data_IF_686632571675
#
_entry.id   IF_686632571675
#
_cell.length_a   1.000
_cell.length_b   1.000
_cell.length_c   1.000
_cell.angle_alpha   90.00
_cell.angle_beta   90.00
_cell.angle_gamma   90.00
#
_symmetry.space_group_name_H-M   'P 1'
#
loop_
_entity.id
_entity.type
_entity.pdbx_description
1 polymer ?
#
# COMPACT_ATOMS: atom_id res chain seq x y z
N UNK A 1 -38.83 8.70 7.08
CA UNK A 1 -38.42 8.76 5.62
C UNK A 1 -38.63 7.41 4.82
N UNK A 2 -38.99 6.54 4.53
CA UNK A 2 -38.53 5.64 4.15
C UNK A 2 -38.19 5.40 2.76
N UNK A 3 -38.53 6.51 2.23
CA UNK A 3 -37.94 6.66 0.33
C UNK A 3 -36.40 6.73 0.30
N UNK A 4 -36.39 8.12 1.25
CA UNK A 4 -35.27 8.21 1.59
C UNK A 4 -34.20 7.75 2.05
N UNK A 5 -34.32 6.85 2.76
CA UNK A 5 -33.75 5.73 3.41
C UNK A 5 -33.05 4.56 2.34
N UNK A 6 -34.06 4.57 1.64
CA UNK A 6 -33.87 3.47 0.34
C UNK A 6 -33.31 3.60 -0.61
N UNK A 7 -33.69 5.06 -0.82
CA UNK A 7 -32.51 5.56 -1.85
C UNK A 7 -31.37 5.88 -1.42
N UNK A 8 -30.80 6.02 -0.36
CA UNK A 8 -29.40 6.16 0.43
C UNK A 8 -28.59 4.85 -0.09
N UNK A 9 -29.81 3.65 0.57
CA UNK A 9 -29.06 2.42 0.55
C UNK A 9 -28.76 2.09 -0.81
N UNK A 10 -29.75 2.65 -2.13
CA UNK A 10 -29.42 1.73 -3.27
C UNK A 10 -27.87 2.43 -3.78
N UNK A 11 -28.09 4.12 -3.60
CA UNK A 11 -27.28 4.57 -4.02
C UNK A 11 -25.89 4.57 -3.21
N UNK A 12 -25.62 4.06 -2.16
CA UNK A 12 -24.58 3.48 -1.37
C UNK A 12 -24.18 2.20 -2.17
N UNK A 13 -25.14 0.91 -2.10
CA UNK A 13 -24.75 -0.11 -3.12
C UNK A 13 -24.15 -0.08 -4.21
N UNK A 14 -24.95 0.90 -5.18
CA UNK A 14 -24.20 1.10 -6.67
C UNK A 14 -23.46 1.84 -7.02
N UNK A 15 -22.71 3.10 -5.84
CA UNK A 15 -21.58 3.15 -5.98
C UNK A 15 -20.57 2.46 -5.40
N UNK A 16 -20.90 1.72 -4.34
CA UNK A 16 -19.24 1.06 -4.07
C UNK A 16 -19.48 -0.22 -5.28
N UNK A 17 -20.65 -0.61 -5.82
CA UNK A 17 -20.55 -2.21 -6.22
C UNK A 17 -19.48 -1.29 -7.48
N UNK A 18 -19.72 -0.22 -8.22
CA UNK A 18 -18.96 0.28 -9.13
C UNK A 18 -17.77 0.43 -8.96
N UNK A 19 -17.28 1.10 -7.71
CA UNK A 19 -15.41 0.96 -7.50
C UNK A 19 -15.15 0.12 -7.07
N UNK A 20 -15.91 -1.15 -6.81
CA UNK A 20 -15.03 -2.51 -5.89
C UNK A 20 -14.92 -3.17 -7.73
N UNK A 21 -15.90 -2.86 -8.47
CA UNK A 21 -15.37 -4.01 -10.21
C UNK A 21 -14.26 -3.38 -10.71
N UNK A 22 -14.62 -1.88 -10.32
CA UNK A 22 -13.40 -0.96 -11.58
C UNK A 22 -12.10 -1.41 -10.72
N UNK A 23 -11.75 -1.56 -9.05
CA UNK A 23 -10.59 -1.95 -8.52
C UNK A 23 -10.13 -3.18 -9.27
N UNK A 24 -11.35 -4.06 -8.89
CA UNK A 24 -11.20 -5.45 -9.58
C UNK A 24 -10.69 -5.77 -11.02
N UNK A 25 -10.97 -4.71 -11.90
CA UNK A 25 -10.74 -4.23 -13.54
C UNK A 25 -9.06 -4.28 -13.61
N UNK A 26 -8.44 -3.21 -12.81
CA UNK A 26 -7.38 -2.67 -12.28
C UNK A 26 -6.36 -3.49 -11.99
N UNK A 27 -6.90 -4.72 -11.13
CA UNK A 27 -6.20 -5.51 -9.99
C UNK A 27 -5.99 -6.22 -11.76
N UNK A 28 -6.79 -6.83 -12.15
CA UNK A 28 -6.78 -7.99 -13.27
C UNK A 28 -6.15 -7.29 -14.36
N UNK A 29 -5.30 -6.04 -14.91
CA UNK A 29 -5.10 -5.74 -15.83
C UNK A 29 -3.48 -5.80 -15.71
N UNK A 30 -3.42 -5.34 -13.89
CA UNK A 30 -2.10 -5.13 -13.47
C UNK A 30 -1.48 -6.54 -13.86
N UNK A 31 -1.97 -7.42 -13.16
CA UNK A 31 -1.92 -8.54 -13.15
C UNK A 31 -1.58 -9.13 -14.74
N UNK A 32 -2.30 -9.23 -15.35
CA UNK A 32 -1.81 -9.88 -16.58
C UNK A 32 -0.40 -8.86 -17.66
N UNK A 33 -0.77 -7.39 -17.86
CA UNK A 33 0.53 -6.49 -17.80
C UNK A 33 1.61 -6.57 -17.48
N UNK A 34 1.76 -6.49 -16.18
CA UNK A 34 3.23 -6.40 -15.22
C UNK A 34 3.67 -7.99 -14.93
N UNK A 35 3.13 -9.25 -15.43
CA UNK A 35 3.21 -10.81 -14.94
C UNK A 35 4.84 -10.98 -14.45
N UNK A 36 5.49 -10.52 -15.81
CA UNK A 36 6.71 -10.48 -14.97
C UNK A 36 7.47 -9.77 -14.06
N UNK A 37 7.32 -8.30 -14.19
CA UNK A 37 7.45 -7.24 -13.54
C UNK A 37 7.22 -7.61 -11.68
N UNK A 38 6.11 -8.67 -11.37
CA UNK A 38 5.62 -8.60 -10.26
C UNK A 38 5.58 -10.34 -9.86
N UNK A 39 6.65 -11.20 -10.82
CA UNK A 39 7.25 -12.37 -10.35
C UNK A 39 8.34 -12.27 -10.33
N UNK A 40 9.32 -11.30 -10.47
CA UNK A 40 10.60 -11.53 -10.57
C UNK A 40 10.68 -10.31 -9.16
N UNK A 41 9.77 -9.75 -8.89
CA UNK A 41 9.67 -8.82 -7.53
C UNK A 41 9.00 -9.59 -6.22
N UNK A 42 9.66 -9.73 -5.44
CA UNK A 42 9.22 -10.84 -4.07
C UNK A 42 7.77 -10.48 -3.97
N UNK A 43 6.79 -11.80 -3.34
CA UNK A 43 5.75 -12.21 -3.01
C UNK A 43 5.12 -10.80 -1.98
N UNK A 44 6.11 -10.18 -1.47
CA UNK A 44 6.11 -9.14 -0.10
C UNK A 44 5.61 -7.69 -0.68
N UNK A 45 5.84 -7.30 -1.92
CA UNK A 45 5.93 -6.19 -3.09
C UNK A 45 4.80 -6.02 -4.03
N UNK A 46 3.52 -6.90 -3.77
CA UNK A 46 2.32 -7.26 -4.19
C UNK A 46 1.21 -6.19 -4.16
N UNK A 47 1.42 -4.82 -4.99
CA UNK A 47 0.23 -3.70 -5.14
C UNK A 47 -0.72 -4.53 -5.57
N UNK A 48 -0.40 -5.10 -6.14
CA UNK A 48 -1.57 -6.07 -6.68
C UNK A 48 -2.89 -5.81 -5.28
N UNK A 49 -2.27 -6.75 -4.44
CA UNK A 49 -2.76 -7.84 -3.23
C UNK A 49 -3.37 -6.22 -2.17
N UNK A 50 -2.79 -5.34 -2.54
CA UNK A 50 -3.60 -4.31 -2.07
C UNK A 50 -4.92 -3.62 -2.51
N UNK A 51 -4.80 -3.67 -4.21
CA UNK A 51 -5.74 -3.41 -4.63
C UNK A 51 -6.61 -4.50 -4.44
N UNK A 52 -6.42 -5.65 -4.53
CA UNK A 52 -7.54 -7.17 -4.58
C UNK A 52 -8.77 -6.25 -2.64
N UNK A 53 -7.95 -6.19 -1.54
CA UNK A 53 -8.44 -5.89 -0.29
C UNK A 53 -8.99 -4.75 -0.45
N UNK A 54 -8.47 -3.51 -1.12
CA UNK A 54 -9.30 -1.93 -0.94
C UNK A 54 -10.82 -2.79 -1.74
N UNK A 55 -10.92 -3.32 -3.02
CA UNK A 55 -12.13 -3.88 -3.83
C UNK A 55 -13.04 -5.12 -2.82
N UNK A 56 -12.50 -5.66 -2.17
CA UNK A 56 -13.26 -6.40 -1.10
C UNK A 56 -13.93 -5.91 -0.19
N UNK A 57 -13.10 -4.82 0.80
CA UNK A 57 -13.82 -3.86 1.30
C UNK A 57 -14.42 -3.52 1.22
N UNK A 58 -14.56 -2.69 -0.05
CA UNK A 58 -15.48 -2.25 -0.67
C UNK A 58 -16.95 -3.35 -1.51
N UNK A 59 -16.48 -4.44 -1.37
CA UNK A 59 -17.61 -5.63 -1.61
C UNK A 59 -18.54 -5.50 -0.61
N UNK A 60 -17.97 -5.52 0.66
CA UNK A 60 -18.54 -5.54 2.09
C UNK A 60 -19.46 -3.96 2.56
N UNK A 61 -19.10 -3.35 1.68
CA UNK A 61 -20.14 -2.28 1.64
C UNK A 61 -21.40 -2.31 0.64
N UNK A 62 -20.96 -3.11 -0.51
CA UNK A 62 -22.35 -3.86 -1.33
C UNK A 62 -23.23 -4.76 -0.54
N UNK A 63 -22.73 -5.64 0.54
CA UNK A 63 -23.50 -6.28 0.95
C UNK A 63 -23.79 -5.88 2.30
N UNK A 64 -22.96 -5.11 3.09
CA UNK A 64 -23.70 -3.76 4.11
C UNK A 64 -25.16 -3.17 3.61
N UNK A 65 -24.86 -2.27 2.12
CA UNK A 65 -26.29 -1.91 1.81
C UNK A 65 -26.97 -2.85 1.30
N UNK A 66 -27.25 -3.89 0.67
CA UNK A 66 -28.19 -5.11 0.25
C UNK A 66 -28.68 -5.56 1.68
N UNK A 67 -27.99 -5.75 3.11
CA UNK A 67 -28.54 -6.31 4.11
C UNK A 67 -29.55 -4.88 4.97
N UNK A 68 -28.89 -3.69 4.55
CA UNK A 68 -29.85 -2.61 5.11
C UNK A 68 -30.89 -2.53 4.21
N UNK A 69 -31.13 -3.32 2.92
CA UNK A 69 -32.33 -3.31 2.02
C UNK A 69 -33.22 -4.21 2.39
N UNK A 70 -32.35 -5.20 2.63
CA UNK A 70 -33.13 -6.67 3.15
C UNK A 70 -34.17 -6.18 4.68
N UNK A 71 -33.15 -5.75 5.28
CA UNK A 71 -34.38 -4.88 6.48
C UNK A 71 -35.24 -3.88 6.67
N UNK A 72 -34.65 -3.07 5.50
CA UNK A 72 -36.04 -2.30 5.38
C UNK A 72 -37.54 -3.01 4.79
N UNK A 73 -37.33 -3.84 4.10
CA UNK A 73 -38.17 -4.64 2.75
C UNK A 73 -38.60 -5.78 4.11
N UNK A 74 -38.48 -6.38 4.95
CA UNK A 74 -39.05 -7.52 5.50
C UNK A 74 -39.40 -6.49 7.21
N UNK A 75 -39.02 -5.49 7.22
CA UNK A 75 -38.89 -4.40 8.77
C UNK A 75 -38.35 -5.17 10.04
N UNK A 76 -37.45 -6.11 9.94
CA UNK A 76 -36.34 -6.18 10.64
C UNK A 76 -35.06 -5.09 11.56
N UNK A 77 -35.37 -3.95 10.86
CA UNK A 77 -34.51 -2.69 10.80
C UNK A 77 -33.80 -2.65 12.31
N UNK A 78 -34.44 -2.93 13.57
CA UNK A 78 -34.72 -2.44 15.17
C UNK A 78 -34.45 -4.17 15.83
N UNK A 79 -33.97 -5.27 14.81
CA UNK A 79 -33.90 -6.10 15.60
C UNK A 79 -32.38 -6.27 15.73
N UNK A 80 -32.14 -6.75 16.70
CA UNK A 80 -30.58 -7.63 16.90
C UNK A 80 -30.05 -7.80 16.46
N UNK A 81 -30.65 -8.94 15.57
CA UNK A 81 -30.32 -9.80 14.24
C UNK A 81 -29.51 -8.75 13.29
N UNK A 82 -30.30 -7.64 13.30
CA UNK A 82 -29.93 -5.93 12.25
C UNK A 82 -29.04 -5.83 12.58
N UNK A 83 -28.72 -5.83 14.06
CA UNK A 83 -27.45 -4.86 14.70
C UNK A 83 -26.03 -5.82 14.40
N UNK A 84 -26.48 -6.74 14.85
CA UNK A 84 -25.53 -8.24 14.82
C UNK A 84 -25.00 -8.03 13.35
N UNK A 85 -25.75 -8.25 12.31
CA UNK A 85 -25.15 -7.99 10.89
C UNK A 85 -24.45 -6.90 10.69
N UNK A 86 -24.54 -5.80 10.93
CA UNK A 86 -24.23 -4.59 10.98
C UNK A 86 -22.49 -4.28 11.21
N UNK A 87 -22.65 -5.23 12.52
CA UNK A 87 -21.59 -5.36 13.18
C UNK A 87 -20.46 -6.21 13.11
N UNK A 88 -20.97 -7.47 12.42
CA UNK A 88 -20.21 -8.17 11.32
C UNK A 88 -19.37 -7.56 10.15
N UNK A 89 -20.73 -6.79 9.16
CA UNK A 89 -19.69 -6.26 8.10
C UNK A 89 -18.72 -5.33 8.59
N UNK A 90 -19.33 -4.72 9.31
CA UNK A 90 -18.50 -3.51 9.82
C UNK A 90 -16.38 -3.93 10.30
N UNK A 91 -16.95 -4.92 10.83
CA UNK A 91 -15.59 -5.81 11.45
C UNK A 91 -14.61 -6.34 10.03
N UNK A 92 -15.57 -7.08 9.16
CA UNK A 92 -14.85 -7.58 8.24
C UNK A 92 -14.50 -6.22 6.97
N UNK A 93 -15.17 -5.41 7.52
CA UNK A 93 -14.64 -4.05 6.37
C UNK A 93 -13.87 -3.19 6.64
N UNK A 94 -13.12 -3.80 8.19
CA UNK A 94 -11.93 -2.91 8.84
C UNK A 94 -10.91 -3.74 9.46
N UNK A 95 -10.94 -4.74 8.62
CA UNK A 95 -10.05 -6.00 8.48
C UNK A 95 -9.67 -6.28 6.56
N UNK A 96 -10.45 -5.76 5.91
CA UNK A 96 -9.83 -5.50 4.50
C UNK A 96 -9.20 -4.03 4.53
N UNK A 97 -9.85 -3.31 4.47
CA UNK A 97 -8.74 -1.82 5.31
C UNK A 97 -7.75 -2.14 5.63
N UNK A 98 -7.44 -2.82 7.11
CA UNK A 98 -5.77 -3.16 7.46
C UNK A 98 -4.86 -3.76 6.63
N UNK A 99 -5.65 -4.63 5.70
CA UNK A 99 -4.92 -5.53 4.76
C UNK A 99 -4.06 -4.77 3.81
N UNK A 100 -5.33 -4.03 3.40
CA UNK A 100 -4.66 -3.62 2.38
C UNK A 100 -3.94 -2.43 2.68
N UNK A 101 -3.60 -1.54 3.62
CA UNK A 101 -3.13 -0.77 4.59
C UNK A 101 -1.12 -1.78 4.58
N UNK A 102 -1.24 -2.96 4.67
CA UNK A 102 -0.06 -3.25 4.58
C UNK A 102 0.47 -3.80 3.48
N UNK A 103 0.18 -3.14 2.48
CA UNK A 103 0.93 -3.26 0.59
C UNK A 103 0.76 -1.52 0.56
N UNK A 104 0.40 -0.60 1.48
CA UNK A 104 0.71 0.36 1.12
C UNK A 104 2.11 1.06 1.56
N UNK A 105 2.83 1.82 0.49
CA UNK A 105 4.30 1.95 0.67
C UNK A 105 4.45 3.11 1.91
N UNK A 106 3.57 3.81 1.84
CA UNK A 106 4.25 4.96 3.05
C UNK A 106 3.29 4.80 3.71
N UNK A 107 2.76 3.78 4.00
CA UNK A 107 1.93 3.67 5.60
C UNK A 107 2.79 3.64 6.63
N UNK A 108 2.44 3.69 7.85
CA UNK A 108 3.17 3.83 9.20
C UNK A 108 3.82 2.40 9.54
N UNK A 109 5.36 2.96 9.55
CA UNK A 109 6.51 2.14 10.04
C UNK A 109 6.27 0.81 10.81
N UNK A 110 5.05 0.57 11.65
CA UNK A 110 4.59 -0.48 12.15
C UNK A 110 3.62 -1.12 11.84
N UNK A 111 2.91 -1.22 10.77
CA UNK A 111 2.09 -1.61 9.69
C UNK A 111 2.97 -2.51 8.42
N UNK A 112 3.49 -1.24 7.70
CA UNK A 112 4.13 -1.71 6.90
C UNK A 112 5.06 -2.71 6.69
N UNK A 113 5.16 -3.72 6.20
CA UNK A 113 6.13 -5.11 6.10
C UNK A 113 5.95 -5.76 7.44
N UNK A 114 5.36 -5.47 8.34
CA UNK A 114 5.50 -5.83 9.73
C UNK A 114 4.38 -7.02 10.01
N UNK A 115 4.93 -7.94 9.49
CA UNK A 115 3.75 -9.30 9.85
C UNK A 115 3.45 -9.96 11.50
N UNK A 116 4.48 -9.59 11.95
CA UNK A 116 4.14 -10.02 13.31
C UNK A 116 2.95 -8.85 13.55
N UNK A 117 3.16 -7.66 13.83
CA UNK A 117 2.18 -6.16 13.77
C UNK A 117 0.73 -6.17 13.08
N UNK A 118 0.53 -6.16 11.91
CA UNK A 118 -0.27 -6.78 11.05
C UNK A 118 -0.94 -8.05 11.95
N UNK A 119 -0.87 -8.91 12.18
CA UNK A 119 -1.52 -10.16 12.74
C UNK A 119 -2.11 -9.92 14.55
N UNK A 120 -1.26 -8.78 14.92
CA UNK A 120 -1.36 -7.98 16.27
C UNK A 120 -2.81 -7.54 16.24
N UNK A 121 -2.60 -6.08 14.88
CA UNK A 121 -3.36 -5.51 14.69
C UNK A 121 -5.09 -5.93 14.65
N UNK A 122 -4.83 -7.32 13.73
CA UNK A 122 -6.04 -8.35 13.22
C UNK A 122 -6.65 -8.72 13.99
N UNK A 123 -5.62 -9.39 15.12
CA UNK A 123 -6.64 -9.96 16.41
C UNK A 123 -7.13 -8.73 17.21
N UNK A 124 -6.54 -7.48 17.14
CA UNK A 124 -7.17 -5.84 17.87
C UNK A 124 -8.70 -6.24 17.44
N UNK A 125 -8.82 -6.29 16.18
CA UNK A 125 -9.78 -5.91 15.36
C UNK A 125 -11.21 -6.73 15.57
N UNK A 126 -10.49 -7.87 15.68
CA UNK A 126 -11.48 -9.09 16.27
C UNK A 126 -11.89 -9.47 17.57
N UNK A 127 -10.94 -8.93 18.44
CA UNK A 127 -11.35 -8.84 19.70
C UNK A 127 -12.12 -7.72 20.02
N UNK A 128 -12.14 -6.44 19.44
CA UNK A 128 -12.79 -5.64 19.32
C UNK A 128 -14.59 -5.71 19.25
N UNK A 129 -14.59 -6.32 17.95
CA UNK A 129 -16.00 -6.84 17.35
C UNK A 129 -16.36 -7.71 18.03
N UNK A 130 -15.79 -8.94 18.71
CA UNK A 130 -16.32 -9.84 19.91
C UNK A 130 -16.69 -8.90 20.75
N UNK A 131 -15.96 -7.82 21.33
CA UNK A 131 -16.70 -6.28 22.62
C UNK A 131 -17.77 -5.56 21.83
N UNK A 132 -17.86 -5.59 20.99
CA UNK A 132 -19.14 -4.86 20.32
C UNK A 132 -20.11 -6.03 20.13
N UNK A 133 -20.37 -6.73 19.67
CA UNK A 133 -20.90 -8.31 19.50
C UNK A 133 -21.45 -8.51 20.66
N UNK A 134 -20.62 -8.15 21.99
CA UNK A 134 -21.08 -8.45 23.13
C UNK A 134 -21.78 -7.79 23.71
N UNK A 135 -21.75 -6.32 23.90
CA UNK A 135 -21.98 -4.94 24.38
C UNK A 135 -23.65 -4.74 23.09
N UNK A 136 -23.50 -5.24 22.67
CA UNK A 136 -24.79 -5.40 21.29
C UNK A 136 -25.87 -6.27 21.78
N UNK A 137 -25.20 -7.36 22.31
CA UNK A 137 -26.21 -8.59 22.56
C UNK A 137 -26.79 -8.22 24.55
N UNK A 138 -26.27 -7.68 25.12
CA UNK A 138 -26.57 -7.32 26.57
C UNK A 138 -26.86 -5.42 26.68
N UNK A 139 -26.72 -4.74 25.99
CA UNK A 139 -27.23 -3.16 26.43
C UNK A 139 -28.32 -3.03 24.52
N UNK A 140 -28.53 -3.73 23.97
CA UNK A 140 -29.74 -3.03 22.53
C UNK A 140 -29.12 -2.34 22.32
N UNK A 141 -30.12 -1.80 21.33
CA UNK A 141 -30.08 -0.29 20.51
C UNK A 141 -30.12 1.11 21.88
N UNK A 142 -30.16 0.87 22.91
CA UNK A 142 -30.44 1.40 24.05
C UNK A 142 -29.40 2.53 24.19
N UNK A 143 -30.10 4.21 24.34
CA UNK A 143 -28.76 5.36 24.57
C UNK A 143 -29.22 5.49 26.21
N UNK A 144 -27.58 5.82 26.59
CA UNK A 144 -27.40 5.89 28.05
C UNK A 144 -26.65 6.91 27.64
N UNK A 145 -27.18 8.04 28.47
CA UNK A 145 -26.52 9.50 28.81
C UNK A 145 -26.28 10.23 27.54
N UNK A 146 -27.25 9.76 26.27
CA UNK A 146 -26.81 10.37 25.64
C UNK A 146 -25.85 9.69 24.23
N UNK A 147 -25.64 8.47 24.74
CA UNK A 147 -24.77 7.77 23.91
C UNK A 147 -24.97 6.43 23.36
N UNK A 148 -25.24 5.90 22.47
CA UNK A 148 -25.48 3.79 22.25
C UNK A 148 -23.87 3.71 22.39
N UNK A 149 -23.99 3.20 23.87
CA UNK A 149 -22.88 2.13 24.47
C UNK A 149 -22.43 0.90 23.34
N UNK A 150 -23.17 0.35 22.73
CA UNK A 150 -23.03 -1.06 22.07
C UNK A 150 -22.00 -0.11 21.04
N UNK A 151 -22.30 0.84 19.94
CA UNK A 151 -21.33 1.32 18.90
C UNK A 151 -20.51 1.81 19.00
N UNK A 152 -19.98 1.92 20.55
CA UNK A 152 -18.63 2.68 20.87
C UNK A 152 -17.42 2.16 20.43
N UNK A 153 -17.15 0.87 20.57
CA UNK A 153 -15.59 -0.39 20.55
C UNK A 153 -15.94 0.01 18.90
N UNK A 154 -16.80 -0.17 17.98
CA UNK A 154 -16.61 0.02 16.73
C UNK A 154 -16.43 1.19 16.40
N UNK A 155 -16.77 2.18 16.55
CA UNK A 155 -16.15 3.55 16.10
C UNK A 155 -15.12 4.14 16.74
N UNK A 156 -14.43 3.73 17.94
CA UNK A 156 -12.56 3.58 18.42
C UNK A 156 -12.18 3.02 17.29
N UNK A 157 -12.50 1.59 17.04
CA UNK A 157 -11.85 0.98 16.08
C UNK A 157 -12.06 1.57 14.58
N UNK A 158 -12.90 1.96 14.19
CA UNK A 158 -12.72 2.92 12.86
C UNK A 158 -12.02 3.89 12.94
N UNK A 159 -12.25 4.90 14.07
CA UNK A 159 -11.29 6.10 14.11
C UNK A 159 -9.86 5.63 14.23
N UNK A 160 -9.47 4.62 14.93
CA UNK A 160 -8.00 4.26 14.81
C UNK A 160 -7.80 4.16 13.34
N UNK A 161 -8.52 3.22 12.75
CA UNK A 161 -8.21 2.92 10.85
C UNK A 161 -8.19 4.03 10.34
N UNK A 162 -9.41 5.00 10.51
CA UNK A 162 -9.19 6.43 9.53
C UNK A 162 -8.13 7.02 9.86
N UNK A 163 -7.84 7.04 11.01
CA UNK A 163 -6.25 7.91 11.12
C UNK A 163 -5.34 7.59 10.74
N UNK A 164 -5.09 5.77 10.78
CA UNK A 164 -4.01 5.56 10.08
C UNK A 164 -4.24 5.69 8.29
N UNK A 165 -5.42 5.17 7.99
CA UNK A 165 -5.55 5.38 6.62
C UNK A 165 -4.87 7.14 5.82
N UNK A 166 -5.67 7.89 6.64
CA UNK A 166 -5.75 9.40 6.47
C UNK A 166 -4.10 9.89 6.81
N UNK A 167 -3.18 9.18 7.45
CA UNK A 167 -1.86 9.28 7.63
C UNK A 167 -0.80 8.85 6.18
N UNK A 168 -1.43 7.68 5.91
CA UNK A 168 -0.70 6.91 4.83
C UNK A 168 -1.21 7.35 3.63
N UNK A 169 -2.26 8.02 3.53
CA UNK A 169 -2.38 8.58 1.72
C UNK A 169 -2.22 9.45 1.42
N UNK A 170 -2.06 10.49 2.90
CA UNK A 170 -1.96 11.83 2.98
C UNK A 170 -0.22 11.76 2.16
N UNK A 171 0.84 10.65 3.25
CA UNK A 171 2.26 10.67 2.79
C UNK A 171 2.53 9.73 1.46
N UNK A 172 1.00 8.95 0.89
CA UNK A 172 1.56 8.22 -0.46
C UNK A 172 1.36 9.48 -1.64
N UNK A 173 0.38 10.70 -1.04
CA UNK A 173 0.08 11.12 -2.82
C UNK A 173 1.04 12.28 -2.65
N UNK A 174 1.38 13.19 -1.67
CA UNK A 174 2.48 13.92 -0.98
C UNK A 174 3.63 13.59 -1.69
N UNK A 175 4.29 12.45 -1.57
CA UNK A 175 5.61 11.80 -2.18
C UNK A 175 5.07 11.29 -3.79
N UNK A 176 4.65 11.38 -4.28
CA UNK A 176 3.83 11.02 -5.60
C UNK A 176 3.56 12.35 -6.51
N UNK A 177 3.80 13.71 -5.61
CA UNK A 177 3.39 15.19 -5.91
C UNK A 177 2.24 15.33 -6.70
N UNK A 178 1.31 14.16 -5.83
CA UNK A 178 0.00 14.61 -6.08
C UNK A 178 -0.26 15.33 -4.94
N UNK A 179 -0.41 16.47 -4.63
CA UNK A 179 -0.95 17.43 -3.54
C UNK A 179 -2.35 17.66 -3.40
N UNK A 180 -2.81 18.01 -4.25
CA UNK A 180 -4.23 18.21 -4.43
C UNK A 180 -5.23 17.12 -4.26
N UNK A 181 -5.12 15.96 -4.64
CA UNK A 181 -5.11 14.35 -4.48
C UNK A 181 -5.35 13.79 -2.23
N UNK A 182 -4.08 14.73 -2.09
CA UNK A 182 -3.60 14.33 -0.44
C UNK A 182 -4.56 15.06 0.08
N UNK A 183 -4.79 15.98 -0.36
CA UNK A 183 -6.09 17.07 1.05
C UNK A 183 -7.14 16.59 0.58
N UNK A 184 -7.49 16.25 -0.95
CA UNK A 184 -8.87 15.56 -0.88
C UNK A 184 -8.91 14.43 0.01
N UNK A 185 -7.78 13.63 -0.18
CA UNK A 185 -8.17 12.12 0.79
C UNK A 185 -8.29 12.83 2.28
N UNK A 186 -7.13 13.36 2.93
CA UNK A 186 -8.04 13.74 4.41
C UNK A 186 -8.99 14.10 4.80
N UNK A 187 -9.42 15.02 3.69
CA UNK A 187 -10.98 15.69 3.90
C UNK A 187 -12.31 14.85 3.70
N UNK A 188 -12.06 13.92 2.67
CA UNK A 188 -12.43 12.46 2.56
C UNK A 188 -13.22 11.49 3.71
N UNK A 189 -11.52 11.01 4.71
CA UNK A 189 -11.79 10.38 5.15
C UNK A 189 -12.16 10.71 6.55
N UNK A 190 -12.25 12.16 6.82
CA UNK A 190 -12.65 13.30 8.47
C UNK A 190 -13.95 13.12 8.01
N UNK A 191 -14.56 13.43 6.73
CA UNK A 191 -15.75 13.22 6.80
C UNK A 191 -16.68 11.52 6.89
N UNK A 192 -15.92 10.60 6.47
CA UNK A 192 -16.17 9.35 6.59
C UNK A 192 -16.25 9.14 8.62
N UNK A 193 -15.48 9.77 8.90
CA UNK A 193 -15.31 9.91 10.72
C UNK A 193 -16.75 9.99 11.26
N UNK A 194 -16.62 11.40 10.87
CA UNK A 194 -17.98 12.58 11.08
C UNK A 194 -19.46 11.41 11.12
N UNK A 195 -19.00 11.09 9.61
CA UNK A 195 -20.08 9.93 9.07
C UNK A 195 -20.80 8.88 10.17
N UNK A 196 -19.59 8.59 10.78
CA UNK A 196 -19.68 7.09 12.00
C UNK A 196 -19.98 7.83 13.27
N UNK A 197 -19.71 8.59 14.05
CA UNK A 197 -20.23 9.94 15.29
C UNK A 197 -21.53 9.65 15.37
N UNK A 198 -22.54 10.17 14.25
CA UNK A 198 -23.62 9.97 13.92
C UNK A 198 -24.76 8.66 14.89
N UNK A 199 -23.23 7.88 14.59
CA UNK A 199 -24.39 6.41 14.89
C UNK A 199 -24.08 6.18 16.27
N UNK A 200 -22.86 7.12 17.19
CA UNK A 200 -22.72 7.00 18.22
C UNK A 200 -23.65 8.06 19.32
N UNK A 201 -23.90 9.30 19.07
CA UNK A 201 -24.09 10.62 19.89
C UNK A 201 -25.70 11.09 18.97
N UNK A 202 -26.47 10.95 20.07
CA UNK A 202 -27.76 11.64 19.47
C UNK A 202 -27.71 13.07 19.10
N UNK A 203 -26.88 14.52 19.42
CA UNK A 203 -26.38 15.20 19.52
C UNK A 203 -26.65 15.46 17.86
N UNK A 204 -25.95 14.48 17.27
CA UNK A 204 -26.29 14.43 15.41
C UNK A 204 -27.49 14.09 14.56
N UNK A 205 -28.53 13.95 15.54
CA UNK A 205 -29.82 13.34 14.60
C UNK A 205 -30.51 13.89 13.70
N UNK A 206 -29.46 14.47 12.69
CA UNK A 206 -30.33 14.68 11.41
C UNK A 206 -29.65 13.80 10.32
N UNK A 207 -30.84 12.89 10.40
CA UNK A 207 -31.12 11.29 9.59
C UNK A 207 -29.96 11.66 8.13
N UNK A 208 -31.02 12.71 7.40
CA UNK A 208 -30.95 13.02 6.01
C UNK A 208 -29.60 14.02 5.70
N UNK A 209 -28.89 14.47 6.88
CA UNK A 209 -27.62 15.24 6.16
C UNK A 209 -26.69 14.00 6.87
N UNK A 210 -26.08 13.07 7.47
CA UNK A 210 -25.53 11.83 8.10
C UNK A 210 -25.55 11.40 7.29
N UNK A 211 -26.66 10.90 5.82
CA UNK A 211 -26.88 9.80 4.96
C UNK A 211 -26.44 10.56 3.97
N UNK A 212 -26.22 11.93 4.15
CA UNK A 212 -25.43 12.57 2.85
C UNK A 212 -24.09 12.55 2.78
N UNK A 213 -23.63 12.80 4.09
CA UNK A 213 -22.42 12.98 4.35
C UNK A 213 -21.65 11.42 4.45
N UNK A 214 -22.18 10.51 4.42
CA UNK A 214 -21.68 9.14 4.23
C UNK A 214 -21.49 8.72 2.49
N UNK A 215 -22.52 9.58 1.69
CA UNK A 215 -22.57 9.03 0.42
C UNK A 215 -21.51 10.06 -0.17
N UNK A 216 -21.24 11.39 0.30
CA UNK A 216 -19.86 12.25 -0.24
C UNK A 216 -19.07 11.29 0.05
N UNK A 217 -18.66 10.96 1.46
CA UNK A 217 -17.56 10.71 1.99
C UNK A 217 -16.94 9.31 1.28
N UNK A 218 -17.78 8.65 1.24
CA UNK A 218 -17.85 6.96 0.33
C UNK A 218 -17.58 7.05 -1.12
N UNK A 219 -18.31 7.79 -1.73
CA UNK A 219 -17.74 8.50 -3.18
C UNK A 219 -16.73 9.37 -3.62
N UNK A 220 -16.26 9.81 -2.65
CA UNK A 220 -14.56 10.57 -2.61
C UNK A 220 -13.57 9.61 -2.33
N UNK A 221 -14.22 8.07 -1.34
CA UNK A 221 -13.11 7.49 -0.92
C UNK A 221 -12.82 6.45 -2.44
N UNK A 222 -14.02 6.42 -3.17
CA UNK A 222 -13.65 5.23 -4.33
C UNK A 222 -12.80 6.18 -5.22
N UNK A 223 -13.17 7.36 -5.46
CA UNK A 223 -12.31 8.43 -6.33
C UNK A 223 -11.11 8.02 -5.77
N UNK A 224 -10.59 8.61 -4.58
CA UNK A 224 -9.38 8.64 -4.00
C UNK A 224 -9.03 7.20 -4.10
N UNK A 225 -9.42 6.07 -4.54
CA UNK A 225 -8.54 4.95 -4.31
C UNK A 225 -8.71 4.30 -6.09
N UNK A 226 -9.29 4.77 -7.03
CA UNK A 226 -8.89 5.01 -8.07
C UNK A 226 -7.71 5.68 -8.87
N UNK A 227 -7.31 6.84 -8.21
CA UNK A 227 -6.37 7.52 -8.13
C UNK A 227 -5.31 7.09 -7.52
N UNK A 228 -5.64 6.34 -6.46
CA UNK A 228 -4.46 5.73 -5.81
C UNK A 228 -3.87 4.06 -6.51
N UNK A 229 -4.40 3.40 -7.62
CA UNK A 229 -4.68 2.42 -8.26
C UNK A 229 -3.83 3.22 -9.41
N UNK A 230 -4.40 4.48 -9.87
CA UNK A 230 -3.57 4.81 -11.32
C UNK A 230 -2.26 5.22 -11.22
N UNK A 231 -1.97 5.93 -9.93
CA UNK A 231 -0.73 5.87 -9.79
C UNK A 231 0.35 4.99 -9.35
N UNK A 232 -0.29 3.37 -9.02
CA UNK A 232 0.41 2.55 -9.00
C UNK A 232 0.29 1.95 -10.09
N UNK A 233 -0.38 1.54 -10.76
CA UNK A 233 0.00 1.57 -12.65
C UNK A 233 0.76 2.23 -13.21
N UNK A 234 0.87 3.90 -13.03
CA UNK A 234 2.20 4.85 -13.86
C UNK A 234 3.56 4.20 -12.92
N UNK A 235 3.75 4.10 -11.84
CA UNK A 235 5.04 3.85 -11.19
C UNK A 235 5.40 1.89 -11.44
N UNK A 236 4.08 1.37 -11.79
CA UNK A 236 4.58 -0.31 -12.08
C UNK A 236 5.58 0.21 -13.59
N UNK A 237 4.76 1.09 -14.64
CA UNK A 237 5.33 1.34 -16.24
C UNK A 237 6.45 2.19 -16.10
N UNK A 238 7.04 2.69 -15.23
CA UNK A 238 8.20 3.60 -14.99
C UNK A 238 9.14 2.57 -14.29
N UNK A 239 8.84 1.52 -13.79
CA UNK A 239 9.78 0.46 -13.48
C UNK A 239 10.47 0.33 -14.25
N UNK A 240 12.06 0.09 -14.24
CA UNK A 240 12.73 -0.04 -15.69
C UNK A 240 12.82 -1.76 -15.62
N UNK A 241 12.92 -2.49 -17.19
CA UNK A 241 12.93 -3.80 -17.24
C UNK A 241 14.12 -4.33 -17.52
N UNK A 242 15.06 -5.42 -16.90
CA UNK A 242 16.06 -5.80 -16.66
C UNK A 242 16.70 -5.73 -17.69
N UNK A 243 15.71 -6.14 -18.97
CA UNK A 243 16.15 -6.26 -20.37
C UNK A 243 16.77 -4.77 -21.43
N UNK A 244 16.41 -3.56 -20.70
CA UNK A 244 16.43 -2.52 -21.00
C UNK A 244 17.90 -2.12 -20.02
N UNK A 245 17.84 -2.45 -18.87
CA UNK A 245 19.56 -1.74 -17.90
C UNK A 245 20.71 -2.34 -18.52
N UNK A 246 21.84 -1.79 -18.60
CA UNK A 246 22.91 -2.07 -18.86
C UNK A 246 23.70 -1.28 -18.03
N UNK A 247 25.04 -1.78 -17.33
CA UNK A 247 25.79 -1.11 -16.60
C UNK A 247 27.35 -1.75 -17.08
N UNK A 248 28.45 -1.15 -17.16
CA UNK A 248 29.79 -0.98 -17.04
C UNK A 248 30.73 -0.19 -16.06
N UNK A 249 31.26 -0.91 -15.77
CA UNK A 249 32.13 -0.61 -14.54
C UNK A 249 33.76 -0.37 -15.61
N UNK A 250 34.01 0.89 -15.45
CA UNK A 250 35.29 1.64 -16.34
C UNK A 250 36.80 1.33 -15.29
N UNK A 251 36.33 1.67 -14.49
CA UNK A 251 37.50 2.37 -13.32
C UNK A 251 37.33 2.07 -11.82
N UNK A 252 37.83 1.77 -11.21
CA UNK A 252 37.67 2.16 -9.93
C UNK A 252 36.88 3.50 -9.29
N UNK A 253 35.97 3.67 -8.62
CA UNK A 253 34.63 5.14 -8.91
C UNK A 253 34.28 5.11 -9.88
N UNK A 254 34.46 4.99 -11.16
CA UNK A 254 33.57 5.03 -12.24
C UNK A 254 32.70 3.81 -13.17
N UNK A 255 31.83 4.38 -13.63
CA UNK A 255 30.84 3.38 -14.15
C UNK A 255 29.58 4.11 -14.87
N UNK A 256 29.58 3.21 -16.34
CA UNK A 256 28.87 4.01 -17.08
C UNK A 256 27.24 3.43 -16.76
N UNK A 257 26.13 4.01 -16.77
CA UNK A 257 24.85 3.61 -16.49
C UNK A 257 23.77 3.71 -17.58
N UNK A 258 23.04 2.47 -18.19
CA UNK A 258 21.90 3.16 -19.39
C UNK A 258 20.68 2.26 -18.69
N UNK A 259 19.62 3.20 -18.41
CA UNK A 259 18.37 2.80 -17.83
C UNK A 259 17.47 3.99 -18.87
N UNK A 260 16.84 3.49 -19.77
CA UNK A 260 16.18 4.21 -21.34
C UNK A 260 14.89 4.89 -20.33
N UNK A 261 14.20 3.92 -19.67
CA UNK A 261 12.86 4.13 -19.26
C UNK A 261 13.07 5.58 -17.99
N UNK A 262 14.19 5.87 -17.12
CA UNK A 262 14.30 7.06 -16.33
C UNK A 262 15.36 7.83 -17.50
N UNK A 263 15.11 8.02 -18.49
CA UNK A 263 16.25 9.18 -19.23
C UNK A 263 17.64 8.85 -18.99
N UNK A 264 17.97 7.97 -18.44
CA UNK A 264 19.51 7.89 -18.16
C UNK A 264 19.84 6.98 -19.30
N UNK A 265 20.58 7.55 -20.46
CA UNK A 265 21.23 6.64 -21.12
C UNK A 265 22.93 6.84 -21.03
N UNK A 266 23.83 6.08 -21.01
CA UNK A 266 25.24 6.40 -21.20
C UNK A 266 25.63 6.66 -20.12
N UNK A 267 25.52 7.27 -19.40
CA UNK A 267 25.87 8.01 -18.25
C UNK A 267 26.97 7.94 -17.40
N UNK A 268 27.81 8.51 -17.61
CA UNK A 268 28.94 8.30 -16.58
C UNK A 268 28.39 9.01 -15.46
N UNK A 269 29.47 8.23 -14.17
CA UNK A 269 29.00 8.43 -12.94
C UNK A 269 30.28 7.81 -12.03
N UNK A 270 30.66 8.67 -11.55
CA UNK A 270 31.83 8.81 -10.99
C UNK A 270 31.50 8.91 -9.34
N UNK A 271 32.00 8.34 -8.66
CA UNK A 271 31.64 7.95 -7.18
C UNK A 271 33.19 8.64 -6.24
N UNK A 272 33.86 9.01 -6.95
CA UNK A 272 34.89 9.80 -6.36
C UNK A 272 35.54 9.06 -5.03
N UNK A 273 35.56 10.15 -3.93
CA UNK A 273 35.89 9.82 -3.03
C UNK A 273 34.65 8.21 -1.87
N UNK A 274 33.89 8.03 -2.67
CA UNK A 274 32.25 6.93 -1.87
C UNK A 274 32.83 5.47 -2.52
N UNK A 275 33.74 5.42 -2.17
CA UNK A 275 34.58 3.83 -2.38
C UNK A 275 33.67 2.96 -2.13
N UNK A 276 33.23 2.86 -0.36
CA UNK A 276 32.07 2.14 0.25
C UNK A 276 30.84 1.54 -1.04
N UNK A 277 30.19 2.74 -1.54
CA UNK A 277 29.19 2.83 -2.07
C UNK A 277 29.27 1.78 -3.40
N UNK A 278 30.07 2.44 -4.37
CA UNK A 278 30.85 1.69 -5.44
C UNK A 278 31.36 0.01 -5.24
N UNK A 279 31.94 -0.29 -4.11
CA UNK A 279 32.52 -1.62 -3.71
C UNK A 279 31.25 -2.27 -3.89
N UNK A 280 30.07 -1.97 -3.10
CA UNK A 280 29.19 -2.70 -2.94
C UNK A 280 28.25 -3.01 -4.24
N UNK A 281 28.07 -1.91 -4.63
CA UNK A 281 27.59 -1.76 -6.22
C UNK A 281 28.25 -3.32 -7.80
N UNK A 282 29.84 -2.98 -7.02
CA UNK A 282 30.39 -3.82 -7.74
C UNK A 282 30.45 -5.09 -7.29
N UNK A 283 30.31 -5.27 -6.24
CA UNK A 283 29.90 -6.80 -4.96
C UNK A 283 28.50 -7.35 -5.87
N UNK A 284 27.75 -6.39 -5.60
CA UNK A 284 26.45 -6.95 -6.46
C UNK A 284 26.45 -7.29 -7.99
N UNK A 285 27.35 -6.31 -9.34
CA UNK A 285 27.24 -6.98 -9.97
C UNK A 285 28.13 -8.05 -10.21
N UNK A 286 29.39 -8.46 -9.79
CA UNK A 286 30.15 -9.39 -9.57
C UNK A 286 30.01 -10.94 -9.39
N UNK A 287 29.03 -10.79 -8.22
CA UNK A 287 27.71 -11.98 -7.74
C UNK A 287 26.77 -12.14 -9.02
N UNK A 288 26.25 -11.29 -9.43
CA UNK A 288 25.20 -11.43 -10.53
C UNK A 288 25.53 -11.87 -11.78
N UNK A 289 26.99 -11.72 -12.59
CA UNK A 289 27.65 -12.29 -13.50
C UNK A 289 28.16 -13.00 -13.45
N UNK A 290 28.89 -13.80 -12.29
CA UNK A 290 29.41 -14.54 -12.39
C UNK A 290 29.53 -16.07 -11.53
N UNK A 291 28.34 -15.75 -10.81
CA UNK A 291 27.78 -16.93 -9.70
C UNK A 291 26.68 -17.14 -9.87
N UNK A 292 26.54 -18.61 -9.81
CA UNK A 292 25.54 -19.38 -9.69
C UNK A 292 24.18 -19.27 -9.01
N UNK A 293 23.15 -19.35 -9.53
CA UNK A 293 21.72 -17.97 -9.33
C UNK A 293 21.37 -18.22 -7.83
N UNK A 294 21.65 -19.09 -6.97
CA UNK A 294 21.38 -19.61 -5.52
C UNK A 294 22.35 -18.22 -4.66
N UNK A 295 23.80 -18.10 -5.48
CA UNK A 295 25.20 -17.15 -4.67
C UNK A 295 24.83 -15.98 -4.94
N UNK A 296 23.94 -15.68 -6.36
CA UNK A 296 23.59 -14.14 -6.51
C UNK A 296 23.02 -12.50 -5.94
N UNK A 297 22.76 -13.61 -5.04
CA UNK A 297 22.05 -12.66 -3.57
C UNK A 297 23.11 -11.90 -2.85
N UNK A 298 22.99 -11.02 -2.37
CA UNK A 298 23.93 -10.49 -0.75
C UNK A 298 22.82 -10.69 0.21
N UNK A 299 23.42 -10.95 1.75
CA UNK A 299 22.29 -11.20 2.83
C UNK A 299 22.88 -9.75 3.05
N UNK A 300 21.73 -8.71 3.65
CA UNK A 300 22.05 -7.11 3.97
C UNK A 300 21.56 -7.32 5.68
N UNK A 301 22.24 -7.75 6.34
CA UNK A 301 22.21 -7.94 7.76
C UNK A 301 23.41 -7.28 8.70
N UNK A 302 23.07 -7.09 10.30
CA UNK A 302 24.29 -6.77 10.80
C UNK A 302 25.77 -8.08 10.64
N UNK A 303 25.35 -8.71 10.48
CA UNK A 303 26.50 -10.40 10.35
C UNK A 303 26.72 -10.42 8.50
N UNK A 304 26.06 -9.86 7.78
CA UNK A 304 25.87 -10.07 6.37
C UNK A 304 27.23 -9.36 5.65
N UNK A 305 26.88 -9.54 4.35
CA UNK A 305 27.87 -8.74 3.38
C UNK A 305 27.91 -7.35 3.30
N UNK A 306 26.45 -7.08 4.28
CA UNK A 306 26.70 -5.62 3.75
C UNK A 306 25.48 -5.18 5.31
N UNK A 307 25.90 -4.29 6.17
CA UNK A 307 25.57 -4.64 7.48
C UNK A 307 24.19 -4.13 7.43
N UNK A 308 23.60 -2.96 6.72
CA UNK A 308 22.25 -2.80 6.78
C UNK A 308 21.78 -2.17 5.39
N UNK A 309 20.39 -1.95 5.16
CA UNK A 309 20.22 -1.47 4.33
C UNK A 309 19.73 -0.13 4.15
N UNK A 310 20.56 0.67 4.84
CA UNK A 310 20.86 1.84 4.29
C UNK A 310 22.14 2.30 3.92
N UNK A 311 22.95 1.46 3.80
CA UNK A 311 24.10 1.30 2.73
C UNK A 311 23.74 0.60 1.27
N UNK A 312 22.46 0.30 1.00
CA UNK A 312 22.29 -0.48 -0.20
C UNK A 312 21.10 0.89 -0.60
N UNK A 313 20.53 1.59 -0.09
CA UNK A 313 19.88 3.09 -0.12
C UNK A 313 20.43 4.20 -0.86
N UNK A 314 21.65 4.13 -0.04
CA UNK A 314 23.04 4.78 -0.56
C UNK A 314 24.06 5.11 -1.44
N UNK A 315 23.55 3.61 -1.99
CA UNK A 315 24.06 3.68 -3.72
C UNK A 315 23.17 4.29 -4.17
N UNK A 316 22.45 4.09 -4.15
CA UNK A 316 20.92 4.85 -5.13
C UNK A 316 21.20 6.56 -5.00
N UNK A 317 20.90 6.80 -3.95
CA UNK A 317 21.08 8.18 -3.43
C UNK A 317 22.32 8.22 -4.25
N UNK A 318 23.41 8.12 -4.01
CA UNK A 318 24.71 8.44 -4.66
C UNK A 318 24.53 8.81 -6.13
N UNK A 319 24.00 7.74 -6.72
CA UNK A 319 23.66 7.24 -8.27
C UNK A 319 22.79 9.28 -8.49
N UNK A 320 21.68 9.17 -7.87
CA UNK A 320 20.70 10.31 -7.96
C UNK A 320 21.06 11.89 -8.01
N UNK A 321 22.05 11.68 -6.74
CA UNK A 321 22.59 13.07 -6.75
C UNK A 321 23.77 13.27 -7.20
N UNK A 322 24.80 12.49 -7.94
CA UNK A 322 25.65 12.71 -8.87
C UNK A 322 25.21 12.83 -10.75
N UNK A 323 23.91 12.17 -10.83
CA UNK A 323 23.06 12.27 -12.03
C UNK A 323 22.70 13.95 -12.40
N UNK A 324 22.09 14.67 -10.53
CA UNK A 324 21.26 15.46 -10.63
C UNK A 324 19.50 15.23 -11.12
N UNK A 325 19.57 13.72 -10.67
CA UNK A 325 17.91 13.88 -11.09
C UNK A 325 17.09 14.19 -9.75
N UNK A 326 16.47 15.21 -10.59
CA UNK A 326 15.10 16.18 -9.82
C UNK A 326 13.67 15.23 -10.22
N UNK A 327 13.28 15.12 -11.00
CA UNK A 327 12.26 14.36 -11.16
C UNK A 327 12.06 12.67 -11.57
N UNK A 328 12.87 12.54 -11.78
CA UNK A 328 12.93 10.86 -12.50
C UNK A 328 14.47 10.29 -11.38
N UNK A 329 13.90 10.22 -9.95
CA UNK A 329 14.75 9.95 -9.19
C UNK A 329 14.92 8.31 -9.43
N UNK A 330 15.94 7.03 -9.37
CA UNK A 330 16.34 6.05 -9.17
C UNK A 330 15.32 5.44 -7.83
N UNK A 331 14.81 4.80 -7.82
CA UNK A 331 14.14 4.33 -6.49
C UNK A 331 15.10 3.13 -6.06
N UNK A 332 15.41 2.72 -4.80
CA UNK A 332 16.08 0.81 -4.79
C UNK A 332 15.80 0.04 -5.77
N UNK A 333 14.56 -0.39 -6.01
CA UNK A 333 13.47 -0.72 -6.47
C UNK A 333 14.20 -1.14 -7.83
N UNK A 334 14.43 -0.38 -8.17
CA UNK A 334 14.25 0.58 -9.45
C UNK A 334 16.13 -0.39 -10.42
N UNK A 335 16.98 -0.29 -9.54
CA UNK A 335 18.33 -1.18 -10.03
C UNK A 335 18.73 -2.53 -8.66
N UNK A 336 17.93 -2.78 -7.70
CA UNK A 336 18.07 -3.55 -6.58
C UNK A 336 16.83 -4.32 -6.42
N UNK A 337 16.65 -5.04 -6.71
CA UNK A 337 15.78 -6.12 -6.26
C UNK A 337 15.87 -7.39 -5.14
N UNK A 338 14.89 -6.91 -3.80
CA UNK A 338 14.92 -7.78 -2.73
C UNK A 338 13.86 -9.14 -2.72
N UNK A 339 14.80 -10.35 -2.53
CA UNK A 339 14.30 -11.67 -2.65
C UNK A 339 14.10 -12.61 -1.36
N UNK A 340 14.13 -11.69 -0.07
CA UNK A 340 13.15 -12.30 0.54
C UNK A 340 14.43 -12.80 2.05
N UNK A 341 13.99 -12.95 2.92
CA UNK A 341 15.41 -12.90 4.12
C UNK A 341 16.38 -12.36 4.00
N UNK A 342 16.21 -10.94 3.93
CA UNK A 342 17.30 -9.84 3.78
C UNK A 342 18.27 -10.21 2.87
N UNK A 343 17.81 -10.91 1.64
CA UNK A 343 18.55 -11.11 0.11
C UNK A 343 18.32 -9.85 -0.60
N UNK A 344 19.32 -9.46 -1.14
CA UNK A 344 19.29 -8.23 -2.46
C UNK A 344 19.92 -8.60 -3.42
N UNK A 345 19.59 -8.46 -4.62
CA UNK A 345 20.41 -8.80 -5.77
C UNK A 345 20.46 -7.68 -6.73
N UNK A 346 21.06 -7.70 -7.37
CA UNK A 346 21.07 -6.51 -8.81
C UNK A 346 20.08 -7.03 -9.49
N UNK A 347 19.11 -5.93 -10.45
CA UNK A 347 18.33 -6.54 -11.08
C UNK A 347 18.66 -6.37 -12.17
N UNK A 348 19.79 -5.76 -12.85
CA UNK A 348 20.52 -6.28 -14.38
C UNK A 348 20.52 -7.75 -14.95
N UNK A 349 20.63 -7.98 -16.30
CA UNK A 349 20.70 -9.27 -16.54
C UNK A 349 21.97 -9.48 -17.18
N UNK A 350 23.17 -10.95 -16.38
CA UNK A 350 24.24 -11.26 -16.19
C UNK A 350 24.88 -10.46 -17.64
N UNK A 351 24.34 -10.76 -19.05
CA UNK A 351 24.84 -10.51 -20.18
C UNK A 351 24.76 -8.88 -20.61
N UNK A 352 24.28 -8.25 -19.49
CA UNK A 352 24.36 -6.51 -19.87
C UNK A 352 25.24 -5.63 -18.81
N UNK A 353 25.98 -6.48 -17.49
CA UNK A 353 26.93 -6.10 -17.00
C UNK A 353 28.26 -6.27 -17.54
N UNK A 354 28.80 -5.19 -17.80
CA UNK A 354 30.65 -5.60 -18.06
C UNK A 354 30.99 -4.93 -17.37
N UNK A 355 32.23 -5.33 -16.28
CA UNK A 355 33.33 -5.15 -15.81
C UNK A 355 34.83 -5.49 -16.51
N UNK A 356 35.32 -4.40 -16.57
CA UNK A 356 36.84 -3.81 -17.16
C UNK A 356 37.47 -5.46 -16.40
N UNK A 357 38.24 -5.80 -17.52
CA UNK A 357 39.09 -7.12 -17.17
C UNK A 357 40.17 -6.72 -16.27
N UNK A 358 40.77 -5.87 -16.21
CA UNK A 358 41.84 -5.30 -15.33
C UNK A 358 41.21 -4.80 -14.08
N UNK A 359 40.55 -4.36 -13.61
CA UNK A 359 39.62 -4.21 -12.67
C UNK A 359 38.58 -5.25 -12.37
N UNK A 360 38.39 -6.11 -12.59
CA UNK A 360 38.17 -7.72 -12.38
C UNK A 360 39.26 -8.57 -11.96
N UNK A 361 40.53 -8.05 -12.26
CA UNK A 361 41.54 -9.11 -11.77
C UNK A 361 41.78 -8.49 -10.62
N UNK A 362 42.11 -7.50 -10.37
CA UNK A 362 42.57 -6.45 -8.88
C UNK A 362 41.43 -6.56 -8.16
N UNK A 363 39.84 -6.81 -8.25
CA UNK A 363 38.62 -6.88 -7.25
C UNK A 363 39.40 -8.48 -6.94
N UNK A 364 39.28 -9.24 -7.99
CA UNK A 364 39.41 -11.18 -7.23
C UNK A 364 40.70 -10.70 -6.46
N UNK A 365 41.40 -10.41 -6.17
CA UNK A 365 42.84 -10.23 -5.36
C UNK A 365 42.27 -9.96 -4.12
N UNK A 366 41.27 -9.10 -4.21
CA UNK A 366 40.97 -8.17 -2.54
C UNK A 366 39.62 -8.89 -2.02
N UNK A 367 38.91 -10.29 -2.34
CA UNK A 367 38.25 -10.85 -2.23
C UNK A 367 38.76 -12.17 -1.74
#
# INVERSE_FOLDING_TARGET
MPEVTRFHNLLHTCISFIGAVLLLAIYYNIRKRFKEVLEEGNSIKRVDKGLLYFSFGMLVWVTSGIWALLANYFTFEKTTTHQVGVNILSTVNNLFWLMALYYVHDAPKFIYRNEKNVKIIALIIVVVASITLLFSSLYGNEFYYGVKIAALPDVLLTTFLCFLMGVSFYRTFMYRDLKLVAFISVIAIVLLFVSQLSDVLISFDNEFTNQLIRVISKTSLVSVFLVLATSWVIQLAHTPKPNEMKIQFLDWSLIKLTIPSKGIVNAKIDFGSKTTQYKNLLTFAFRRKYLEADKQAIIVNSGGDIKSQTYVTRIIDNINSILNLEEEKLERKDLITFIGESKYRLRILPEHIVIDEALLEEYKQQL
#
